data_IF_205620901101
#
_entry.id   IF_205620901101
#
_cell.length_a   1.000
_cell.length_b   1.000
_cell.length_c   1.000
_cell.angle_alpha   90.00
_cell.angle_beta   90.00
_cell.angle_gamma   90.00
#
_symmetry.space_group_name_H-M   'P 1'
#
loop_
_entity.id
_entity.type
_entity.pdbx_description
1 polymer ?
#
# COMPACT_ATOMS: atom_id res chain seq x y z
N UNK A 1 12.25 -10.63 52.11
CA UNK A 1 11.24 -9.35 51.26
C UNK A 1 11.25 -10.11 49.66
N UNK A 2 10.06 -10.75 49.17
CA UNK A 2 10.34 -11.62 47.67
C UNK A 2 8.99 -10.82 47.00
N UNK A 3 9.88 -10.76 45.33
CA UNK A 3 9.03 -9.93 44.50
C UNK A 3 7.69 -10.91 44.26
N UNK A 4 6.96 -10.86 43.80
CA UNK A 4 5.77 -11.73 43.40
C UNK A 4 5.57 -11.22 41.62
N UNK A 5 5.92 -11.73 41.35
CA UNK A 5 5.76 -11.62 39.29
C UNK A 5 4.46 -12.53 38.74
N UNK A 6 3.86 -11.86 38.33
CA UNK A 6 2.08 -12.33 37.93
C UNK A 6 2.57 -12.55 36.25
N UNK A 7 2.12 -14.02 36.62
CA UNK A 7 1.74 -14.54 35.07
C UNK A 7 0.93 -14.41 34.54
N UNK A 8 1.06 -13.86 33.10
CA UNK A 8 0.12 -13.99 32.06
C UNK A 8 -0.08 -15.12 31.55
N UNK A 9 -1.27 -15.62 31.44
CA UNK A 9 -1.30 -16.61 29.90
C UNK A 9 -1.19 -16.46 28.82
N UNK A 10 -0.71 -17.12 28.04
CA UNK A 10 -0.39 -17.06 26.34
C UNK A 10 -1.55 -17.36 25.98
N UNK A 11 -2.43 -16.40 25.00
CA UNK A 11 -3.36 -16.74 24.11
C UNK A 11 -2.68 -16.84 22.69
N UNK A 12 -3.22 -18.19 22.42
CA UNK A 12 -2.11 -18.66 21.21
C UNK A 12 -3.47 -18.32 20.27
N UNK A 13 -2.90 -18.37 18.88
CA UNK A 13 -3.88 -18.04 18.02
C UNK A 13 -4.69 -18.94 17.19
N UNK A 14 -5.82 -18.63 17.03
CA UNK A 14 -7.32 -19.43 16.11
C UNK A 14 -7.96 -18.32 15.45
N UNK A 15 -7.04 -18.60 14.41
CA UNK A 15 -7.53 -17.34 12.93
C UNK A 15 -7.04 -18.08 11.30
N UNK A 16 -6.38 -18.81 11.49
CA UNK A 16 -6.06 -19.35 10.53
C UNK A 16 -6.75 -20.73 9.91
N UNK A 17 -7.69 -20.65 8.80
CA UNK A 17 -8.63 -22.29 8.34
C UNK A 17 -9.77 -22.12 7.53
N UNK A 18 -9.93 -20.53 7.38
CA UNK A 18 -11.70 -20.29 6.81
C UNK A 18 -11.45 -20.02 5.13
N UNK A 19 -10.24 -19.59 4.74
CA UNK A 19 -9.91 -19.27 3.23
C UNK A 19 -9.92 -20.29 2.69
N UNK A 20 -9.14 -22.11 2.99
CA UNK A 20 -9.00 -22.60 2.38
C UNK A 20 -9.95 -23.69 1.59
N UNK A 21 -11.28 -23.62 2.06
CA UNK A 21 -12.02 -24.75 1.65
C UNK A 21 -12.99 -24.02 0.62
N UNK A 22 -13.00 -22.65 0.24
CA UNK A 22 -13.80 -22.46 -1.31
C UNK A 22 -13.25 -22.37 -2.53
N UNK A 23 -11.96 -22.73 -2.58
CA UNK A 23 -11.49 -23.05 -3.73
C UNK A 23 -11.07 -24.49 -4.33
N UNK A 24 -11.33 -25.17 -3.88
CA UNK A 24 -11.79 -26.75 -3.71
C UNK A 24 -13.29 -26.82 -4.67
N UNK A 25 -13.92 -26.24 -4.95
CA UNK A 25 -15.51 -26.20 -5.09
C UNK A 25 -15.61 -25.94 -6.59
N UNK A 26 -14.37 -25.63 -7.68
CA UNK A 26 -14.24 -25.18 -8.86
C UNK A 26 -13.74 -26.26 -10.25
N UNK A 27 -13.95 -27.73 -9.64
CA UNK A 27 -13.07 -28.60 -10.72
C UNK A 27 -14.04 -29.41 -11.07
N UNK A 28 -14.65 -28.69 -12.53
CA UNK A 28 -16.12 -29.38 -13.44
C UNK A 28 -15.02 -30.45 -14.21
N UNK A 29 -15.17 -32.15 -13.39
CA UNK A 29 -14.68 -32.94 -14.28
C UNK A 29 -15.31 -33.16 -15.48
N UNK A 30 -13.93 -32.88 -16.19
CA UNK A 30 -14.15 -33.49 -18.26
C UNK A 30 -14.52 -34.94 -18.33
N UNK A 31 -15.95 -35.62 -17.86
CA UNK A 31 -16.51 -36.93 -18.27
C UNK A 31 -17.95 -36.67 -18.17
N UNK A 32 -18.29 -37.54 -19.51
CA UNK A 32 -19.60 -37.87 -19.26
C UNK A 32 -20.59 -36.89 -20.54
N UNK A 33 -20.43 -37.28 -21.76
CA UNK A 33 -21.37 -37.27 -22.41
C UNK A 33 -21.62 -38.26 -23.15
N UNK A 34 -21.70 -39.39 -22.56
CA UNK A 34 -22.83 -40.30 -23.28
C UNK A 34 -23.64 -39.85 -24.32
N UNK A 35 -23.86 -41.08 -25.58
CA UNK A 35 -23.66 -41.66 -26.70
C UNK A 35 -25.42 -42.05 -26.62
N UNK A 36 -25.98 -41.17 -26.88
CA UNK A 36 -27.43 -41.06 -27.78
C UNK A 36 -27.68 -41.08 -28.98
N UNK A 37 -28.39 -42.69 -28.97
CA UNK A 37 -28.24 -43.17 -30.49
C UNK A 37 -30.22 -43.28 -31.22
N UNK A 38 -30.32 -42.64 -31.90
CA UNK A 38 -31.52 -42.56 -33.12
C UNK A 38 -33.13 -42.45 -32.43
N UNK A 39 -34.06 -42.44 -33.12
CA UNK A 39 -33.92 -42.68 -34.87
C UNK A 39 -34.21 -41.71 -35.98
N UNK A 40 -33.59 -41.41 -36.93
CA UNK A 40 -34.48 -41.65 -38.39
C UNK A 40 -35.75 -40.74 -38.40
N UNK A 41 -35.65 -39.60 -38.91
CA UNK A 41 -37.05 -39.21 -39.89
C UNK A 41 -36.72 -38.32 -40.87
N UNK A 42 -37.04 -38.65 -41.85
CA UNK A 42 -36.46 -38.39 -43.68
C UNK A 42 -36.92 -37.12 -43.80
N UNK A 43 -35.79 -36.66 -44.49
CA UNK A 43 -36.76 -35.02 -45.13
C UNK A 43 -35.42 -34.17 -45.88
N UNK A 44 -35.29 -34.40 -47.17
CA UNK A 44 -35.00 -33.71 -48.03
C UNK A 44 -35.00 -32.20 -48.38
N UNK A 45 -33.67 -31.80 -48.30
CA UNK A 45 -33.29 -30.35 -49.08
C UNK A 45 -31.78 -30.82 -49.03
N UNK A 46 -31.31 -30.70 -49.97
CA UNK A 46 -30.69 -29.73 -51.14
C UNK A 46 -29.18 -29.23 -50.83
N UNK A 47 -28.55 -29.96 -50.85
CA UNK A 47 -27.08 -29.45 -51.73
C UNK A 47 -26.45 -27.95 -51.04
N UNK A 48 -25.69 -27.74 -50.54
CA UNK A 48 -24.45 -27.30 -50.83
C UNK A 48 -23.59 -26.74 -49.69
N UNK A 49 -22.65 -27.01 -49.48
CA UNK A 49 -21.69 -26.62 -48.43
C UNK A 49 -20.53 -27.32 -47.85
N UNK A 50 -19.46 -28.36 -48.78
CA UNK A 50 -18.91 -29.45 -48.39
C UNK A 50 -17.25 -28.34 -48.51
N UNK A 51 -16.96 -27.69 -47.41
CA UNK A 51 -15.57 -26.72 -48.15
C UNK A 51 -15.07 -26.31 -46.47
N UNK A 52 -15.60 -25.83 -45.52
CA UNK A 52 -15.06 -25.58 -44.50
C UNK A 52 -14.80 -26.18 -43.19
N UNK A 53 -14.18 -27.40 -42.73
CA UNK A 53 -13.67 -28.05 -42.10
C UNK A 53 -12.56 -28.33 -41.41
N UNK A 54 -11.33 -27.46 -41.47
CA UNK A 54 -9.94 -27.43 -41.69
C UNK A 54 -9.31 -26.16 -40.81
N UNK A 55 -10.10 -25.46 -40.54
CA UNK A 55 -9.16 -24.06 -40.16
C UNK A 55 -9.40 -23.21 -38.96
N UNK A 56 -9.68 -24.35 -37.79
CA UNK A 56 -9.90 -23.45 -36.40
C UNK A 56 -9.16 -24.34 -35.24
N UNK A 57 -7.42 -24.71 -35.71
CA UNK A 57 -6.79 -25.19 -34.48
C UNK A 57 -5.68 -24.27 -34.35
N UNK A 58 -5.57 -22.96 -34.62
CA UNK A 58 -4.65 -21.99 -33.78
C UNK A 58 -5.34 -20.46 -33.63
N UNK A 59 -5.91 -20.46 -32.46
CA UNK A 59 -6.02 -19.29 -31.44
C UNK A 59 -5.97 -19.94 -30.10
N UNK A 60 -5.25 -20.64 -29.30
CA UNK A 60 -4.99 -20.92 -28.25
C UNK A 60 -3.50 -20.71 -27.68
N UNK A 61 -3.12 -19.09 -28.07
CA UNK A 61 -1.94 -18.60 -27.34
C UNK A 61 -1.63 -16.80 -27.28
N UNK A 62 -3.16 -16.83 -26.66
CA UNK A 62 -3.22 -15.36 -26.27
C UNK A 62 -2.80 -15.45 -24.99
N UNK A 63 -1.37 -15.88 -24.47
CA UNK A 63 -0.75 -15.28 -23.43
C UNK A 63 -1.22 -13.97 -22.31
N UNK A 64 -2.33 -14.21 -21.69
CA UNK A 64 -2.38 -13.06 -20.39
C UNK A 64 -1.46 -12.87 -20.13
N UNK A 65 -0.72 -11.49 -21.09
CA UNK A 65 0.11 -10.54 -20.40
C UNK A 65 -0.73 -10.20 -19.71
N UNK A 66 -0.54 -10.53 -18.22
CA UNK A 66 -0.54 -9.53 -16.64
C UNK A 66 0.12 -8.60 -17.01
N UNK A 67 -0.09 -7.49 -17.11
CA UNK A 67 0.30 -6.11 -17.09
C UNK A 67 0.43 -5.90 -15.51
N UNK A 68 1.47 -6.28 -14.91
CA UNK A 68 2.09 -5.68 -14.00
C UNK A 68 1.55 -4.09 -13.30
N UNK A 69 0.19 -4.01 -13.34
CA UNK A 69 -0.68 -2.67 -13.26
C UNK A 69 0.16 -1.79 -11.83
N UNK A 70 0.13 -0.08 -12.36
CA UNK A 70 0.16 1.24 -11.71
C UNK A 70 -0.52 0.88 -10.16
N UNK A 71 -1.05 0.18 -10.41
CA UNK A 71 -2.59 -0.18 -8.76
C UNK A 71 -1.47 -0.23 -7.88
N UNK A 72 -0.16 -1.23 -8.10
CA UNK A 72 0.40 -1.56 -7.11
C UNK A 72 1.01 -0.31 -5.99
N UNK A 73 2.10 0.58 -7.24
CA UNK A 73 2.41 1.68 -6.53
C UNK A 73 1.36 2.82 -6.03
N UNK A 74 0.24 2.95 -6.58
CA UNK A 74 -1.16 3.64 -6.54
C UNK A 74 -1.62 3.40 -5.47
N UNK A 75 -1.74 2.02 -5.15
CA UNK A 75 -1.98 1.65 -3.55
C UNK A 75 -1.41 1.78 -2.61
N UNK A 76 0.23 1.71 -2.50
CA UNK A 76 0.68 2.46 -1.85
C UNK A 76 1.26 3.68 -1.60
N UNK A 77 0.74 4.12 -2.64
CA UNK A 77 1.07 5.64 -2.10
C UNK A 77 -0.43 6.42 -1.56
N UNK A 78 -1.56 5.73 -2.16
CA UNK A 78 -2.78 5.77 -1.05
C UNK A 78 -2.77 5.48 0.63
N UNK A 79 -2.14 4.42 1.00
CA UNK A 79 -1.72 3.89 1.83
C UNK A 79 -0.87 4.99 2.94
N UNK A 80 0.46 4.99 2.22
CA UNK A 80 1.19 6.52 2.61
C UNK A 80 0.01 7.80 3.05
N UNK A 81 -1.03 8.50 1.94
CA UNK A 81 -1.30 9.47 2.09
C UNK A 81 -2.40 9.12 3.65
N UNK A 82 -2.97 7.88 3.66
CA UNK A 82 -3.66 7.67 4.83
C UNK A 82 -2.69 7.72 6.38
N UNK A 83 -1.43 7.23 6.38
CA UNK A 83 -0.40 6.84 7.48
C UNK A 83 -0.30 8.15 7.85
N UNK A 84 0.23 9.47 6.37
CA UNK A 84 0.26 10.96 6.46
C UNK A 84 -0.40 11.71 7.39
N UNK A 85 -1.32 11.46 6.50
CA UNK A 85 -2.54 12.42 7.03
C UNK A 85 -3.71 12.14 7.67
N UNK A 86 -3.93 11.15 8.56
CA UNK A 86 -5.18 10.50 9.41
C UNK A 86 -4.31 10.21 10.84
N UNK A 87 -2.94 9.63 10.69
CA UNK A 87 -2.69 8.97 11.69
C UNK A 87 -1.59 9.45 12.24
N UNK A 88 -0.39 10.06 11.62
CA UNK A 88 0.81 10.46 11.97
C UNK A 88 0.57 12.52 11.63
N UNK A 89 -0.48 12.44 11.63
CA UNK A 89 -1.04 13.90 11.28
C UNK A 89 0.14 14.74 10.89
N UNK A 90 0.96 14.86 9.67
CA UNK A 90 2.08 15.13 9.72
C UNK A 90 1.85 16.74 9.23
N UNK A 91 0.73 16.58 9.02
CA UNK A 91 0.28 18.33 8.54
C UNK A 91 0.23 19.42 9.45
N UNK A 92 -0.05 18.95 10.74
CA UNK A 92 0.39 19.74 12.31
C UNK A 92 1.18 20.32 12.19
N UNK A 93 2.58 19.81 11.84
CA UNK A 93 3.74 20.05 12.02
C UNK A 93 4.43 20.71 10.95
N UNK A 94 3.46 20.32 9.52
CA UNK A 94 4.90 20.49 8.35
C UNK A 94 4.27 21.04 7.38
N UNK A 95 3.08 21.53 7.85
CA UNK A 95 2.48 22.53 6.51
C UNK A 95 1.94 24.15 7.42
N UNK A 96 2.08 24.74 6.65
CA UNK A 96 1.74 26.45 7.34
C UNK A 96 0.84 26.66 7.56
N UNK A 97 0.05 27.58 8.28
CA UNK A 97 -1.09 27.67 8.46
C UNK A 97 -1.64 29.49 8.13
N UNK A 98 -2.68 29.42 7.71
CA UNK A 98 -3.01 30.83 7.55
C UNK A 98 -3.52 32.06 8.83
N UNK A 99 -3.66 32.86 8.71
CA UNK A 99 -4.07 33.78 9.98
C UNK A 99 -5.07 33.58 10.20
N UNK A 100 -5.91 32.74 9.69
CA UNK A 100 -7.53 32.01 10.36
C UNK A 100 -7.25 30.70 10.94
N UNK A 101 -5.97 30.51 10.90
CA UNK A 101 -6.01 28.94 11.59
C UNK A 101 -5.63 27.65 11.10
N UNK A 102 -6.13 27.88 9.75
CA UNK A 102 -6.48 26.80 8.76
C UNK A 102 -5.02 26.53 8.13
N UNK A 103 -5.36 25.43 7.58
CA UNK A 103 -3.77 24.95 6.85
C UNK A 103 -3.94 25.64 5.59
N UNK A 104 -2.57 26.12 5.09
CA UNK A 104 -2.34 26.72 3.30
C UNK A 104 -2.02 25.13 3.11
N UNK A 105 -2.94 25.24 2.40
CA UNK A 105 -3.04 23.60 1.58
C UNK A 105 -2.27 23.96 0.04
N UNK A 106 -1.90 25.43 -0.38
CA UNK A 106 -0.79 25.40 -1.62
C UNK A 106 0.72 25.34 -0.81
N UNK A 107 0.70 25.33 0.66
CA UNK A 107 1.88 25.12 1.37
C UNK A 107 2.15 23.59 1.49
N UNK A 108 1.29 22.82 1.08
CA UNK A 108 1.06 21.23 2.22
C UNK A 108 2.13 20.39 2.00
N UNK A 109 3.07 20.17 3.77
CA UNK A 109 3.95 19.58 3.49
C UNK A 109 5.51 19.65 3.58
N UNK A 110 5.40 21.00 3.27
CA UNK A 110 6.58 22.56 2.92
C UNK A 110 7.16 22.71 3.69
N UNK A 111 6.81 22.76 5.44
CA UNK A 111 7.56 22.95 6.62
C UNK A 111 7.12 24.01 6.70
N UNK A 112 6.91 24.52 8.14
CA UNK A 112 6.77 25.66 9.09
C UNK A 112 7.17 26.05 10.01
N UNK A 113 7.41 27.47 10.34
CA UNK A 113 7.90 27.64 12.07
C UNK A 113 7.06 27.70 12.77
N UNK A 114 7.02 26.89 13.75
CA UNK A 114 6.16 25.88 15.15
C UNK A 114 5.94 27.16 15.85
N UNK A 115 4.75 27.36 15.79
CA UNK A 115 3.60 28.17 16.79
C UNK A 115 4.09 27.80 18.39
N UNK A 116 4.71 27.17 19.05
CA UNK A 116 4.56 26.89 20.09
C UNK A 116 6.13 26.31 20.31
N UNK A 117 6.44 26.35 21.83
CA UNK A 117 7.99 26.26 22.18
C UNK A 117 7.87 25.32 23.55
N UNK A 118 8.74 24.76 24.07
CA UNK A 118 8.78 23.42 25.09
C UNK A 118 8.97 25.28 26.55
N UNK A 119 8.76 24.71 27.61
CA UNK A 119 8.56 25.62 28.96
C UNK A 119 9.60 25.65 29.59
N UNK A 120 10.15 24.09 29.43
CA UNK A 120 11.62 24.18 30.22
C UNK A 120 12.73 24.01 29.01
N UNK A 121 13.42 24.32 29.69
CA UNK A 121 14.97 24.61 28.47
C UNK A 121 15.53 22.65 27.87
N UNK A 122 15.05 22.76 26.51
CA UNK A 122 15.94 21.45 26.07
C UNK A 122 15.94 21.56 24.94
N UNK A 123 16.86 20.40 24.22
CA UNK A 123 16.70 20.37 22.91
C UNK A 123 15.60 20.45 22.44
N UNK A 124 15.74 20.75 21.21
CA UNK A 124 14.30 21.46 20.28
C UNK A 124 14.81 21.99 19.05
N UNK A 125 13.70 21.71 18.51
CA UNK A 125 13.47 21.94 16.97
C UNK A 125 12.50 23.27 16.31
N UNK A 126 13.03 24.27 16.74
CA UNK A 126 11.76 25.37 16.34
C UNK A 126 10.94 25.32 15.25
N UNK A 127 11.82 24.30 13.64
CA UNK A 127 11.11 24.89 12.57
C UNK A 127 11.15 23.31 12.19
N UNK A 128 9.92 22.90 11.39
CA UNK A 128 9.57 21.70 11.33
C UNK A 128 10.37 22.29 9.85
N UNK A 129 10.87 20.75 9.13
CA UNK A 129 11.69 21.22 7.89
C UNK A 129 10.45 20.90 7.00
N UNK A 130 10.74 21.05 4.89
CA UNK A 130 9.84 20.65 4.10
C UNK A 130 9.62 18.98 3.98
N UNK A 131 9.10 18.83 3.83
CA UNK A 131 9.11 16.93 3.79
C UNK A 131 8.31 16.75 2.34
N UNK A 132 7.75 17.27 1.93
CA UNK A 132 7.29 17.51 0.58
C UNK A 132 8.26 16.88 -0.33
N UNK A 133 8.20 15.96 -1.17
CA UNK A 133 9.45 15.10 -2.07
C UNK A 133 10.56 14.91 -1.20
N UNK A 134 10.66 15.07 -0.03
CA UNK A 134 11.98 14.57 0.98
C UNK A 134 12.98 15.10 0.28
N UNK A 135 13.34 16.64 0.15
CA UNK A 135 14.59 17.28 -0.34
C UNK A 135 16.05 16.63 0.69
N UNK A 136 15.62 16.72 2.13
CA UNK A 136 16.88 16.63 2.82
C UNK A 136 17.06 14.79 2.77
N UNK A 137 16.85 14.02 1.90
CA UNK A 137 16.85 12.95 2.39
C UNK A 137 17.48 12.27 0.45
N UNK A 138 18.78 12.00 0.67
CA UNK A 138 19.55 11.86 -0.80
C UNK A 138 18.75 9.84 -1.48
N UNK A 139 18.08 9.32 -0.59
CA UNK A 139 17.92 7.95 -1.24
C UNK A 139 16.59 7.73 -0.31
N UNK A 140 15.53 6.51 -1.05
CA UNK A 140 14.35 6.32 -0.25
C UNK A 140 14.73 5.49 0.30
N UNK A 141 15.80 4.53 0.80
CA UNK A 141 16.21 3.56 1.63
C UNK A 141 16.24 4.33 2.86
N UNK A 142 17.55 5.57 2.87
CA UNK A 142 17.72 6.29 4.02
C UNK A 142 16.17 6.70 4.64
N UNK A 143 15.41 7.64 3.83
CA UNK A 143 14.00 7.81 4.16
C UNK A 143 13.14 6.79 5.17
N UNK A 144 13.13 5.42 4.40
CA UNK A 144 12.66 4.20 5.04
C UNK A 144 13.57 3.99 6.32
N UNK A 145 14.59 4.02 6.50
CA UNK A 145 15.43 3.38 8.14
C UNK A 145 15.02 4.55 8.68
N UNK A 146 14.84 5.73 8.40
CA UNK A 146 14.17 7.03 9.23
C UNK A 146 12.88 6.92 9.76
N UNK A 147 12.16 6.48 8.89
CA UNK A 147 10.63 5.96 9.87
C UNK A 147 10.31 5.02 10.62
N UNK A 148 11.12 3.63 10.07
CA UNK A 148 11.77 2.76 10.86
C UNK A 148 12.71 3.10 12.39
N UNK A 149 13.43 3.31 12.70
CA UNK A 149 14.49 3.75 13.45
C UNK A 149 14.53 5.08 14.21
N UNK A 150 13.56 6.11 13.83
CA UNK A 150 13.47 7.39 14.34
C UNK A 150 14.72 8.02 14.42
N UNK A 151 15.69 7.95 13.92
CA UNK A 151 17.64 7.90 13.58
C UNK A 151 17.19 8.73 12.45
N UNK A 152 18.47 9.96 12.68
CA UNK A 152 18.74 10.45 11.75
C UNK A 152 19.45 10.04 10.61
N UNK A 153 19.82 10.45 9.22
CA UNK A 153 21.20 9.66 8.80
C UNK A 153 22.23 10.07 9.19
N UNK A 154 22.49 10.61 10.15
CA UNK A 154 23.68 10.94 10.86
C UNK A 154 23.71 9.32 12.02
N UNK A 155 22.49 9.50 12.74
CA UNK A 155 22.82 8.09 13.90
C UNK A 155 22.15 8.58 14.61
N UNK A 156 22.35 9.99 14.77
CA UNK A 156 21.89 11.06 15.79
C UNK A 156 20.24 11.30 16.25
N UNK A 157 19.51 10.69 17.31
CA UNK A 157 18.09 10.86 17.29
C UNK A 157 17.43 11.99 16.61
N UNK A 158 16.20 12.05 16.35
CA UNK A 158 15.34 13.32 15.79
C UNK A 158 15.35 14.33 17.25
N UNK A 159 15.05 15.28 16.64
CA UNK A 159 14.85 16.46 17.98
C UNK A 159 13.55 16.71 17.82
N UNK A 160 12.52 16.70 19.49
CA UNK A 160 11.50 17.33 19.67
C UNK A 160 10.94 18.77 18.62
N UNK A 161 9.79 18.84 18.58
CA UNK A 161 8.47 18.02 18.43
C UNK A 161 8.15 17.04 18.03
N UNK A 162 9.03 17.08 16.48
CA UNK A 162 8.87 15.15 16.29
C UNK A 162 9.22 14.24 16.55
N UNK A 163 8.13 13.20 16.67
CA UNK A 163 8.72 11.88 17.22
C UNK A 163 8.84 11.32 16.73
N UNK A 164 9.82 10.07 17.55
CA UNK A 164 10.77 9.34 16.39
C UNK A 164 9.96 8.22 15.84
N UNK A 165 9.08 8.18 14.84
CA UNK A 165 8.39 6.84 14.29
C UNK A 165 9.09 5.59 14.13
N UNK A 166 8.47 4.40 14.69
CA UNK A 166 8.69 2.97 14.72
C UNK A 166 8.14 1.93 13.65
N UNK A 167 8.24 2.93 12.46
CA UNK A 167 7.07 2.18 11.41
C UNK A 167 7.58 0.98 11.54
N UNK A 168 6.74 -0.38 10.91
CA UNK A 168 6.98 -1.69 9.80
C UNK A 168 7.44 -0.76 8.44
N UNK A 169 8.11 -2.02 7.79
CA UNK A 169 8.84 -1.65 6.67
C UNK A 169 7.93 -0.98 5.62
N UNK A 170 6.74 -2.16 5.80
CA UNK A 170 5.87 -1.67 4.57
C UNK A 170 5.02 -0.19 4.73
N UNK A 171 5.15 -0.03 5.82
CA UNK A 171 4.47 1.30 6.28
C UNK A 171 5.60 2.69 5.99
N UNK A 172 6.63 2.21 6.12
CA UNK A 172 7.46 3.44 5.94
C UNK A 172 8.09 3.49 4.35
N UNK A 173 7.74 2.17 3.55
CA UNK A 173 7.84 2.54 2.33
C UNK A 173 6.31 3.46 1.72
N UNK A 174 5.30 2.94 2.34
CA UNK A 174 4.13 3.72 1.75
C UNK A 174 4.02 5.23 1.84
N UNK A 175 4.63 5.56 3.36
CA UNK A 175 4.94 7.08 3.62
C UNK A 175 5.85 7.43 2.51
N UNK A 176 7.31 7.19 2.47
CA UNK A 176 8.20 8.02 1.53
C UNK A 176 8.07 7.65 0.48
N UNK A 177 6.56 6.74 -0.45
CA UNK A 177 5.99 6.45 -1.36
C UNK A 177 5.05 8.04 -1.93
N UNK A 178 4.65 8.65 -0.84
CA UNK A 178 3.23 9.32 -1.04
C UNK A 178 4.31 10.77 -0.86
N UNK A 179 4.80 11.19 0.05
CA UNK A 179 5.95 11.88 0.08
C UNK A 179 7.03 12.20 -0.87
N UNK A 180 6.85 11.15 -1.49
CA UNK A 180 7.49 11.39 -3.17
C UNK A 180 6.82 11.76 -4.27
N UNK A 181 5.77 11.55 -3.96
CA UNK A 181 4.92 11.86 -4.88
C UNK A 181 4.57 13.70 -5.07
N UNK A 182 4.40 14.24 -3.87
CA UNK A 182 4.29 15.16 -3.78
C UNK A 182 5.54 16.22 -4.31
N UNK A 183 4.57 17.54 -4.72
CA UNK A 183 5.74 18.69 -5.15
C UNK A 183 6.64 19.09 -4.06
N UNK A 184 8.10 19.41 -4.55
CA UNK A 184 8.78 19.76 -3.41
C UNK A 184 8.72 21.10 -2.73
N UNK A 185 9.20 21.60 -2.28
CA UNK A 185 9.07 23.10 -1.62
C UNK A 185 10.09 23.65 -2.57
N UNK A 186 9.81 25.33 -3.01
CA UNK A 186 10.52 25.79 -4.05
C UNK A 186 11.81 26.28 -3.43
#
# INVERSE_FOLDING_TARGET
MNPVNPHFPSLRSHHQGAWAEHLRRQHIPCSEMKKLTLPLTVGLAALTAATLATTQCERLTAGSSVTLHDGSLQSKVERGKHLVENIGLCADCHTARLPSGEFDKSKWLQGAPLGFKPLVEMPWNPVAPPIAGLPTMTTDEQAVEFMMSGKRPSGAPVLPPMPPYRLKRDEAEAVVAYLRSLKKAA
#
